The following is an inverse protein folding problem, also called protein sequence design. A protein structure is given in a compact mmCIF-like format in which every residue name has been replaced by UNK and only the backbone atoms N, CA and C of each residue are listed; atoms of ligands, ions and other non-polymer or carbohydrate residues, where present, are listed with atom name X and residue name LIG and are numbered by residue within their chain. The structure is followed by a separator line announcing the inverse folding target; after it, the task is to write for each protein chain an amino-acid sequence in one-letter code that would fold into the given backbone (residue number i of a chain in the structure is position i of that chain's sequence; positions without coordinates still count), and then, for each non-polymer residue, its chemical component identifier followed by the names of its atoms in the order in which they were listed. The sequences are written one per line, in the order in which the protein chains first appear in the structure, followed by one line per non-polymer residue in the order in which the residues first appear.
data_IF_923044590539
#
_entry.id   IF_923044590539
#
_cell.length_a   1.000
_cell.length_b   1.000
_cell.length_c   1.000
_cell.angle_alpha   90.00
_cell.angle_beta   90.00
_cell.angle_gamma   90.00
#
_symmetry.space_group_name_H-M   'P 1'
#
loop_
_entity.id
_entity.type
_entity.pdbx_description
1 polymer ?
#
# COMPACT_ATOMS: atom_id res chain seq x y z
N UNK A 1 7.84 -13.89 -7.56
CA UNK A 1 8.32 -12.64 -7.60
C UNK A 1 8.97 -12.14 -9.31
N UNK A 2 8.37 -11.21 -9.72
CA UNK A 2 8.72 -10.51 -10.49
C UNK A 2 10.42 -10.00 -10.97
N UNK A 3 10.72 -10.07 -11.65
CA UNK A 3 12.49 -9.62 -11.90
C UNK A 3 12.07 -8.20 -11.96
N UNK A 4 13.21 -7.57 -10.88
CA UNK A 4 13.54 -5.94 -10.64
C UNK A 4 12.38 -5.25 -10.17
N UNK A 5 11.33 -6.30 -9.19
CA UNK A 5 10.89 -5.90 -8.18
C UNK A 5 11.92 -5.36 -7.05
N UNK A 6 11.41 -4.44 -6.26
CA UNK A 6 12.20 -4.25 -4.51
C UNK A 6 11.37 -3.81 -4.17
N UNK A 7 11.52 -4.37 -2.72
CA UNK A 7 10.70 -4.61 -1.84
C UNK A 7 10.54 -3.73 -0.24
N UNK A 8 10.55 -2.86 0.14
CA UNK A 8 10.35 -2.09 1.45
C UNK A 8 9.47 -2.14 2.59
N UNK A 9 9.93 -2.58 3.41
CA UNK A 9 9.12 -3.11 5.10
C UNK A 9 9.13 -1.63 5.95
N UNK A 10 8.24 -1.56 6.35
CA UNK A 10 8.16 -0.72 7.48
C UNK A 10 7.30 -0.83 8.38
N UNK A 11 7.64 -0.14 9.65
CA UNK A 11 7.17 -0.94 11.10
C UNK A 11 6.49 0.48 11.32
N UNK A 12 4.97 0.29 12.17
CA UNK A 12 4.70 1.29 12.73
C UNK A 12 3.88 0.72 14.24
N UNK A 13 4.38 1.78 15.18
CA UNK A 13 3.36 1.78 16.45
C UNK A 13 2.57 1.98 16.56
N UNK A 14 1.99 3.36 15.58
CA UNK A 14 0.41 3.71 15.90
C UNK A 14 -0.13 4.19 14.35
N UNK A 15 -1.13 4.50 14.45
CA UNK A 15 -1.74 4.80 12.91
C UNK A 15 -1.16 6.45 12.71
N UNK A 16 -1.17 6.92 13.53
CA UNK A 16 -0.72 8.41 13.31
C UNK A 16 1.02 7.93 13.13
N UNK A 17 2.03 7.29 13.54
CA UNK A 17 3.29 6.99 12.90
C UNK A 17 3.59 6.79 11.50
N UNK A 18 2.17 5.74 11.11
CA UNK A 18 2.09 5.47 10.10
C UNK A 18 1.84 6.04 8.90
N UNK A 19 0.77 7.53 9.27
CA UNK A 19 0.54 8.24 8.02
C UNK A 19 1.49 8.73 7.79
N UNK A 20 2.27 9.59 8.91
CA UNK A 20 3.28 10.22 8.82
C UNK A 20 4.56 9.53 8.15
N UNK A 21 4.75 8.87 7.80
CA UNK A 21 5.19 7.89 6.91
C UNK A 21 5.09 7.52 5.78
N UNK A 22 4.04 6.87 6.07
CA UNK A 22 3.65 6.99 4.53
C UNK A 22 3.73 7.98 3.68
N UNK A 23 2.92 9.68 3.99
CA UNK A 23 3.10 10.60 3.23
C UNK A 23 4.63 11.20 3.03
N UNK A 24 5.37 10.56 3.76
CA UNK A 24 7.04 10.82 3.82
C UNK A 24 7.29 10.51 2.70
N UNK A 25 6.92 8.87 2.52
CA UNK A 25 7.50 8.46 1.65
C UNK A 25 6.91 8.64 0.38
N UNK A 26 5.84 8.99 0.03
CA UNK A 26 5.16 9.67 -1.01
C UNK A 26 5.98 10.96 -1.43
N UNK A 27 6.70 11.93 -0.44
CA UNK A 27 6.77 13.19 -1.22
C UNK A 27 8.75 12.22 -1.47
N UNK A 28 8.91 11.30 -0.99
CA UNK A 28 10.28 11.21 -1.59
C UNK A 28 10.32 10.77 -3.45
N UNK A 29 9.26 9.68 -3.41
CA UNK A 29 8.76 8.83 -4.47
C UNK A 29 8.75 10.49 -5.65
N UNK A 30 7.95 11.11 -5.51
CA UNK A 30 7.29 12.00 -5.77
C UNK A 30 8.36 12.85 -5.94
N UNK A 31 9.33 13.42 -5.32
CA UNK A 31 10.73 14.04 -6.06
C UNK A 31 11.77 13.25 -6.57
N UNK A 32 11.20 12.40 -6.31
CA UNK A 32 12.60 11.13 -7.36
C UNK A 32 11.87 10.93 -8.82
N UNK A 33 10.74 11.61 -9.30
CA UNK A 33 10.33 11.97 -10.64
C UNK A 33 9.08 10.87 -11.08
N UNK A 34 8.49 10.04 -9.74
CA UNK A 34 7.41 8.90 -9.71
C UNK A 34 6.14 10.00 -10.70
N UNK A 35 5.69 9.76 -11.33
CA UNK A 35 4.05 10.05 -11.36
C UNK A 35 3.41 9.50 -10.42
N UNK A 36 2.18 10.77 -9.86
CA UNK A 36 1.28 10.29 -8.70
C UNK A 36 0.56 8.84 -9.56
N UNK A 37 -0.30 8.82 -11.12
CA UNK A 37 -0.53 7.92 -11.53
C UNK A 37 -0.33 6.90 -11.60
N UNK A 38 1.42 6.89 -10.96
CA UNK A 38 1.82 5.19 -11.38
C UNK A 38 2.11 5.02 -9.82
N UNK A 39 1.09 5.68 -8.52
CA UNK A 39 1.80 5.25 -7.40
C UNK A 39 -0.14 4.67 -6.67
N UNK A 40 0.00 3.29 -6.34
CA UNK A 40 -1.40 3.23 -6.12
C UNK A 40 -1.21 2.81 -4.41
N UNK A 41 -1.82 2.90 -3.36
CA UNK A 41 -2.16 2.86 -2.39
C UNK A 41 -3.15 1.68 -1.90
N UNK A 42 -2.97 0.61 -1.59
CA UNK A 42 -3.45 -0.65 -1.49
C UNK A 42 -3.69 -0.87 0.22
N UNK A 43 -5.19 -0.89 0.68
CA UNK A 43 -5.61 -1.18 2.11
C UNK A 43 -6.21 -1.84 2.65
N UNK A 44 -6.15 -3.00 3.25
CA UNK A 44 -7.33 -3.95 3.96
C UNK A 44 -8.61 -3.09 4.36
N UNK A 45 -8.37 -1.74 4.40
CA UNK A 45 -9.79 -0.81 4.95
C UNK A 45 -9.75 0.06 3.73
N UNK A 46 -10.87 0.43 3.49
CA UNK A 46 -11.43 1.69 2.36
C UNK A 46 -10.59 2.96 3.03
N UNK A 47 -10.28 3.86 2.91
CA UNK A 47 -10.07 5.17 2.57
C UNK A 47 -10.75 5.81 4.02
N UNK A 48 -12.37 5.88 3.84
CA UNK A 48 -13.18 6.32 4.90
C UNK A 48 -13.52 5.65 5.83
N UNK A 49 -12.59 4.81 6.06
CA UNK A 49 -12.87 3.59 7.28
C UNK A 49 -11.91 4.01 8.33
N UNK A 50 -12.32 4.16 9.63
CA UNK A 50 -11.64 4.72 10.80
C UNK A 50 -10.20 3.86 10.97
N UNK A 51 -10.29 2.48 10.84
CA UNK A 51 -9.25 1.89 10.52
C UNK A 51 -8.05 2.20 9.59
N UNK A 52 -8.47 3.04 8.63
CA UNK A 52 -7.00 3.47 8.22
C UNK A 52 -6.54 4.29 8.39
N UNK A 53 -5.25 4.26 8.27
CA UNK A 53 -4.54 5.50 9.27
C UNK A 53 -4.80 6.83 8.17
N UNK A 54 -5.30 7.17 6.68
CA UNK A 54 -5.59 8.00 6.01
C UNK A 54 -7.00 8.66 6.07
N UNK A 55 -7.77 7.67 7.32
CA UNK A 55 -9.00 8.16 7.10
C UNK A 55 -8.83 9.33 7.99
N UNK A 56 -10.25 10.43 7.65
CA UNK A 56 -9.97 11.89 7.50
C UNK A 56 -8.46 12.67 7.49
N UNK A 57 -7.13 12.01 6.73
CA UNK A 57 -6.26 12.28 7.09
C UNK A 57 -6.28 14.13 5.96
N UNK A 58 -5.59 15.06 6.43
CA UNK A 58 -5.65 16.47 5.72
C UNK A 58 -4.11 15.75 4.98
N UNK A 59 -4.18 15.72 3.41
CA UNK A 59 -3.09 15.84 2.64
C UNK A 59 -2.92 16.78 1.86
N UNK A 60 -1.39 16.94 2.87
CA UNK A 60 -0.56 18.31 2.15
C UNK A 60 -0.75 18.67 0.68
N UNK A 61 -0.87 19.69 0.13
CA UNK A 61 -0.86 20.34 -1.28
C UNK A 61 -0.05 20.00 -2.36
N UNK A 62 1.14 19.53 -1.46
CA UNK A 62 2.88 19.00 -2.56
C UNK A 62 2.26 17.82 -2.30
N UNK A 63 2.18 16.67 -1.89
CA UNK A 63 1.51 15.37 -2.75
C UNK A 63 0.20 15.63 -3.31
N UNK A 64 -0.48 16.29 -3.38
CA UNK A 64 -1.64 16.64 -4.12
C UNK A 64 -2.73 15.74 -3.75
N UNK A 65 -3.70 14.97 -4.52
CA UNK A 65 -5.02 14.18 -4.11
C UNK A 65 -4.68 12.94 -3.99
N UNK A 66 -5.10 12.12 -2.81
CA UNK A 66 -5.71 11.13 -2.83
C UNK A 66 -7.00 10.31 -2.90
N UNK A 67 -7.26 9.42 -3.93
CA UNK A 67 -9.15 9.15 -3.80
C UNK A 67 -9.33 7.98 -3.56
N UNK A 68 -9.98 7.33 -3.77
CA UNK A 68 -10.75 6.04 -3.25
C UNK A 68 -11.21 6.05 -4.09
N UNK A 69 -10.45 5.15 -5.18
CA UNK A 69 -10.85 4.43 -6.73
C UNK A 69 -11.89 2.93 -6.81
N UNK A 70 -13.21 3.32 -6.67
CA UNK A 70 -14.56 2.80 -6.72
C UNK A 70 -14.64 2.20 -8.20
N UNK A 71 -14.28 3.29 -9.30
CA UNK A 71 -14.64 2.63 -10.39
C UNK A 71 -13.59 3.24 -11.70
N UNK A 72 -13.36 2.25 -12.42
CA UNK A 72 -12.24 2.52 -13.49
C UNK A 72 -12.69 3.57 -14.13
N UNK A 73 -12.42 4.92 -13.60
CA UNK A 73 -12.79 5.83 -14.34
C UNK A 73 -11.11 6.18 -14.82
N UNK A 74 -11.45 6.10 -16.57
CA UNK A 74 -9.67 6.30 -16.86
C UNK A 74 -10.05 8.02 -17.13
N UNK A 75 -9.65 8.67 -16.10
CA UNK A 75 -9.01 10.00 -15.51
C UNK A 75 -8.17 10.45 -15.86
N UNK A 76 -7.88 11.62 -16.47
CA UNK A 76 -6.79 11.78 -16.84
C UNK A 76 -6.22 13.10 -15.77
N UNK A 77 -6.76 12.88 -14.84
CA UNK A 77 -6.54 13.46 -13.49
C UNK A 77 -5.23 13.33 -12.64
N UNK A 78 -4.26 13.96 -12.34
CA UNK A 78 -2.74 13.38 -11.57
C UNK A 78 -3.24 13.29 -10.31
N UNK A 79 -3.77 11.98 -9.54
CA UNK A 79 -4.00 11.67 -8.67
C UNK A 79 -3.36 10.30 -8.02
N UNK A 80 -3.05 10.16 -6.88
CA UNK A 80 -3.07 8.96 -6.39
C UNK A 80 -3.89 8.02 -6.31
N UNK A 81 -4.35 7.13 -6.46
CA UNK A 81 -5.33 6.00 -6.60
C UNK A 81 -5.03 5.53 -4.82
N UNK A 82 -6.22 5.02 -4.14
CA UNK A 82 -6.39 4.18 -3.41
C UNK A 82 -7.35 3.07 -3.75
N UNK A 83 -6.90 2.19 -3.23
CA UNK A 83 -7.68 0.96 -3.85
C UNK A 83 -7.77 -0.29 -1.89
N UNK A 84 -9.03 -0.25 -1.83
CA UNK A 84 -8.73 -1.89 -0.75
C UNK A 84 -8.33 -3.11 -2.04
N UNK A 85 -8.10 -3.92 -1.05
CA UNK A 85 -7.17 -4.78 -1.68
C UNK A 85 -7.85 -5.55 -2.58
N UNK A 86 -9.26 -5.96 -2.11
CA UNK A 86 -10.45 -6.71 -2.76
C UNK A 86 -10.45 -5.91 -3.95
N UNK A 87 -10.52 -4.57 -4.20
CA UNK A 87 -10.99 -3.90 -5.43
C UNK A 87 -10.24 -3.79 -6.45
N UNK A 88 -8.65 -4.31 -5.94
CA UNK A 88 -7.80 -4.19 -6.60
C UNK A 88 -7.03 -5.20 -7.55
N UNK A 89 -8.23 -6.47 -7.28
CA UNK A 89 -8.10 -7.97 -7.34
C UNK A 89 -7.63 -7.74 -9.15
N UNK A 90 -6.66 -9.07 -9.64
CA UNK A 90 -6.40 -8.51 -11.29
C UNK A 90 -5.87 -7.61 -11.87
N UNK A 91 -5.39 -6.42 -11.10
CA UNK A 91 -5.00 -4.83 -11.28
C UNK A 91 -3.35 -5.14 -11.19
N UNK A 92 -2.64 -4.17 -11.71
CA UNK A 92 -1.18 -4.46 -11.51
C UNK A 92 -0.72 -2.59 -11.34
N UNK A 93 0.11 -2.40 -10.68
CA UNK A 93 0.73 -0.78 -10.59
C UNK A 93 2.41 -1.10 -10.63
N UNK A 94 2.85 0.12 -11.14
CA UNK A 94 4.50 0.51 -11.09
C UNK A 94 4.65 0.26 -9.76
N UNK A 95 3.84 1.62 -8.51
CA UNK A 95 4.42 1.45 -7.36
C UNK A 95 3.29 1.36 -6.55
N UNK A 96 3.10 0.64 -5.52
CA UNK A 96 2.36 0.04 -4.37
C UNK A 96 2.78 0.34 -3.37
N UNK A 97 2.22 0.98 -2.32
CA UNK A 97 1.97 1.39 -0.91
C UNK A 97 0.93 1.00 -0.83
N UNK A 98 1.68 -0.89 0.33
CA UNK A 98 0.42 -1.72 0.76
C UNK A 98 0.72 -1.35 2.69
N UNK A 99 -0.53 -0.56 2.80
CA UNK A 99 -1.11 0.11 4.37
C UNK A 99 -2.05 -0.56 5.13
N UNK A 100 -1.46 -0.13 6.46
CA UNK A 100 -2.88 -0.55 7.44
C UNK A 100 -2.69 -2.34 7.90
N UNK A 101 -1.73 -2.72 7.82
CA UNK A 101 -1.40 -4.00 7.73
C UNK A 101 -1.54 -4.41 9.57
N UNK A 102 -2.55 -4.53 9.55
CA UNK A 102 -2.47 -5.13 11.11
C UNK A 102 -3.08 -6.34 11.90
N UNK A 103 -3.15 -7.41 10.66
CA UNK A 103 -2.83 -8.54 11.05
C UNK A 103 -2.58 -9.33 10.01
N UNK A 104 -1.82 -11.14 10.31
CA UNK A 104 -1.35 -11.92 8.70
C UNK A 104 -2.27 -13.04 9.47
N UNK A 105 -2.66 -13.33 10.76
CA UNK A 105 -3.24 -14.34 11.04
C UNK A 105 -4.68 -14.88 10.65
N UNK A 106 -5.10 -15.30 9.62
CA UNK A 106 -6.21 -15.40 8.95
C UNK A 106 -5.72 -16.02 7.65
N UNK A 107 -6.25 -17.09 7.46
CA UNK A 107 -5.71 -17.92 5.77
C UNK A 107 -6.22 -16.69 4.94
N UNK A 108 -7.32 -16.32 4.82
CA UNK A 108 -8.15 -15.58 3.68
C UNK A 108 -7.21 -14.27 3.96
N UNK A 109 -6.81 -13.40 4.86
CA UNK A 109 -5.94 -12.29 5.19
C UNK A 109 -4.56 -12.84 4.57
N UNK A 110 -4.08 -14.15 5.10
CA UNK A 110 -2.80 -14.29 4.00
C UNK A 110 -2.98 -14.45 2.55
N UNK A 111 -4.05 -15.10 1.97
CA UNK A 111 -4.01 -14.89 0.51
C UNK A 111 -4.26 -13.40 0.27
N UNK A 112 -5.16 -12.68 0.63
CA UNK A 112 -4.96 -11.14 0.18
C UNK A 112 -3.98 -10.52 0.34
N UNK A 113 -2.96 -10.45 1.39
CA UNK A 113 -1.88 -9.78 1.53
C UNK A 113 -0.94 -10.42 0.33
N UNK A 114 -0.56 -11.64 0.11
CA UNK A 114 -0.29 -12.57 -0.73
C UNK A 114 -0.44 -11.91 -2.40
N UNK A 115 -1.42 -11.27 -2.85
CA UNK A 115 -2.06 -11.27 -4.20
C UNK A 115 -1.89 -9.54 -3.87
N UNK A 116 -2.01 -9.65 -3.20
CA UNK A 116 -1.86 -7.54 -2.85
C UNK A 116 -0.25 -7.47 -3.20
N UNK A 117 0.66 -8.18 -2.26
CA UNK A 117 2.47 -7.83 -2.53
C UNK A 117 2.16 -8.31 -3.94
N UNK A 118 1.99 -9.63 -4.75
CA UNK A 118 2.59 -9.89 -6.06
C UNK A 118 2.23 -8.82 -7.08
N UNK A 119 1.50 -7.72 -7.11
CA UNK A 119 0.69 -7.05 -8.01
C UNK A 119 1.64 -5.93 -8.35
N UNK A 120 2.74 -5.42 -7.46
CA UNK A 120 3.82 -4.36 -7.74
C UNK A 120 5.03 -4.22 -9.05
N UNK A 121 4.96 -4.21 -10.18
CA UNK A 121 5.91 -4.33 -11.38
C UNK A 121 7.19 -3.81 -11.16
N UNK A 122 7.31 -2.40 -10.22
CA UNK A 122 8.92 -1.94 -10.05
C UNK A 122 9.21 -1.99 -8.43
N UNK A 123 7.67 -1.43 -7.73
CA UNK A 123 8.37 -1.04 -6.45
C UNK A 123 7.18 -1.23 -5.25
N UNK A 124 7.27 -2.16 -4.33
CA UNK A 124 6.68 -2.57 -3.41
C UNK A 124 6.71 -2.15 -1.97
N UNK A 125 6.50 -1.62 -1.49
CA UNK A 125 6.54 -0.34 0.46
C UNK A 125 5.55 -1.14 1.14
N UNK A 126 5.71 -1.71 2.02
CA UNK A 126 4.65 -2.73 2.69
C UNK A 126 4.45 -2.12 4.28
N UNK A 127 3.83 -1.19 4.88
CA UNK A 127 3.70 -0.73 6.31
C UNK A 127 2.70 -1.58 7.08
N UNK A 128 3.47 -2.31 7.79
CA UNK A 128 2.73 -3.35 9.17
C UNK A 128 2.80 -2.79 10.42
N UNK A 129 2.26 -2.96 11.50
CA UNK A 129 2.08 -2.90 12.80
C UNK A 129 3.28 -3.74 13.23
N UNK A 130 4.10 -3.13 14.12
CA UNK A 130 5.10 -3.71 14.56
C UNK A 130 5.24 -4.76 15.41
N UNK A 131 4.25 -5.04 15.97
CA UNK A 131 4.11 -6.54 16.70
C UNK A 131 4.04 -7.69 15.99
N UNK A 132 3.67 -7.39 14.48
CA UNK A 132 3.64 -8.61 13.61
C UNK A 132 5.11 -9.03 12.99
N UNK A 133 5.76 -8.52 13.23
CA UNK A 133 7.48 -8.74 12.78
C UNK A 133 7.48 -9.97 12.74
N UNK A 134 7.55 -11.13 13.45
CA UNK A 134 7.52 -12.35 12.99
C UNK A 134 6.88 -12.83 12.27
N UNK A 135 5.68 -12.50 11.80
CA UNK A 135 4.60 -13.19 11.51
C UNK A 135 5.01 -12.38 9.77
N UNK A 136 5.21 -11.48 9.74
CA UNK A 136 5.93 -11.01 7.95
C UNK A 136 7.24 -11.82 8.09
N UNK A 137 8.08 -12.35 9.13
CA UNK A 137 9.11 -12.68 7.97
C UNK A 137 8.59 -14.55 7.77
N UNK A 138 8.06 -14.90 8.34
CA UNK A 138 7.51 -16.21 7.80
C UNK A 138 6.33 -16.08 6.78
N UNK A 139 6.25 -15.21 6.18
CA UNK A 139 4.89 -14.36 5.23
C UNK A 139 6.08 -14.61 4.31
N UNK A 140 7.24 -13.93 4.26
CA UNK A 140 8.41 -13.66 2.95
C UNK A 140 8.68 -15.19 2.66
N UNK A 141 9.40 -16.02 4.23
CA UNK A 141 9.77 -17.49 4.03
C UNK A 141 8.98 -17.95 2.76
N UNK A 142 7.49 -18.15 3.07
CA UNK A 142 6.36 -18.74 2.51
C UNK A 142 6.31 -18.58 0.96
N UNK A 143 6.32 -17.15 0.79
CA UNK A 143 6.57 -16.87 -1.04
C UNK A 143 7.21 -17.31 -1.40
N UNK A 144 8.46 -17.47 -0.97
CA UNK A 144 9.75 -17.72 -1.50
C UNK A 144 9.36 -19.73 -2.25
N UNK A 145 9.14 -19.94 -1.02
CA UNK A 145 8.50 -21.63 -1.50
C UNK A 145 7.11 -21.99 -2.13
N UNK A 146 6.61 -20.98 -2.71
CA UNK A 146 5.75 -21.16 -3.86
C UNK A 146 5.83 -20.72 -5.04
#
# INVERSE_FOLDING_TARGET
KADGEVVGYHKYDSKTAEKTDVLKLIRRLLSEGISRNDIVILSPYRMDNANSCLYNASIPSDIGEIRLNEFNKLDSDDFIRFYTVKAFKGLEARVILYIDIDGFEDDDERLLNYVAMSRARTLLEVFYRADLEEERQKMMLNSYNL
#
